data_IF_675352553501
#
_entry.id   IF_675352553501
#
_cell.length_a   1.000
_cell.length_b   1.000
_cell.length_c   1.000
_cell.angle_alpha   90.00
_cell.angle_beta   90.00
_cell.angle_gamma   90.00
#
_symmetry.space_group_name_H-M   'P 1'
#
loop_
_entity.id
_entity.type
_entity.pdbx_description
1 polymer ?
#
# COMPACT_ATOMS: atom_id res chain seq x y z
N UNK A 1 -30.03 -86.70 -7.53
CA UNK A 1 -29.16 -86.00 -8.55
C UNK A 1 -28.23 -85.27 -7.90
N UNK A 2 -27.23 -85.94 -8.29
CA UNK A 2 -26.03 -85.22 -9.88
C UNK A 2 -25.98 -83.37 -9.21
N UNK A 3 -24.57 -82.79 -8.95
CA UNK A 3 -23.48 -83.25 -9.09
C UNK A 3 -22.33 -81.95 -8.48
N UNK A 4 -21.49 -82.55 -7.43
CA UNK A 4 -20.08 -81.26 -7.89
C UNK A 4 -20.21 -80.10 -7.09
N UNK A 5 -18.70 -79.43 -6.96
CA UNK A 5 -17.32 -79.75 -6.44
C UNK A 5 -16.96 -78.88 -5.83
N UNK A 6 -16.40 -78.75 -4.87
CA UNK A 6 -15.20 -78.40 -3.88
C UNK A 6 -14.18 -77.01 -4.15
N UNK A 7 -13.73 -77.31 -2.81
CA UNK A 7 -12.57 -76.11 -2.39
C UNK A 7 -12.60 -75.14 -2.41
N UNK A 8 -11.97 -74.11 -1.69
CA UNK A 8 -10.95 -73.23 -1.79
C UNK A 8 -10.47 -72.18 -0.97
N UNK A 9 -10.35 -72.44 0.50
CA UNK A 9 -9.22 -71.75 1.38
C UNK A 9 -9.03 -70.15 1.53
N UNK A 10 -9.26 -69.49 2.53
CA UNK A 10 -7.77 -68.50 3.47
C UNK A 10 -8.20 -67.65 3.49
N UNK A 11 -8.32 -66.62 4.70
CA UNK A 11 -8.15 -65.81 5.34
C UNK A 11 -7.82 -64.48 4.84
N UNK A 12 -7.96 -63.27 5.38
CA UNK A 12 -7.65 -61.67 5.18
C UNK A 12 -7.98 -60.74 6.65
N UNK A 13 -7.78 -61.12 7.67
CA UNK A 13 -8.06 -59.94 8.59
C UNK A 13 -7.34 -58.69 8.70
N UNK A 14 -7.66 -57.66 8.63
CA UNK A 14 -6.93 -56.46 8.54
C UNK A 14 -7.32 -55.98 9.46
N UNK A 15 -5.83 -55.60 10.73
CA UNK A 15 -5.43 -54.87 11.27
C UNK A 15 -5.48 -53.35 10.86
N UNK A 16 -6.21 -52.73 11.42
CA UNK A 16 -6.24 -51.54 11.32
C UNK A 16 -5.79 -50.67 12.23
N UNK A 17 -4.23 -49.90 11.82
CA UNK A 17 -3.19 -49.33 12.64
C UNK A 17 -3.47 -48.06 12.75
N UNK A 18 -3.99 -47.26 14.07
CA UNK A 18 -4.28 -46.35 14.43
C UNK A 18 -2.69 -45.55 14.67
N UNK A 19 -2.74 -44.91 14.09
CA UNK A 19 -1.07 -44.13 13.64
C UNK A 19 -1.71 -42.38 14.62
N UNK A 20 -0.60 -42.59 15.86
CA UNK A 20 -1.30 -40.96 16.13
C UNK A 20 -0.16 -39.88 15.75
N UNK A 21 -1.21 -39.28 14.95
CA UNK A 21 -0.45 -38.18 14.31
C UNK A 21 -0.24 -37.10 15.43
N UNK A 22 1.04 -37.11 16.11
CA UNK A 22 1.45 -36.18 16.90
C UNK A 22 1.29 -34.55 15.81
N UNK A 23 0.34 -33.84 16.47
CA UNK A 23 0.59 -32.75 16.51
C UNK A 23 1.66 -31.81 16.63
N UNK A 24 2.68 -31.53 15.99
CA UNK A 24 3.29 -30.29 16.05
C UNK A 24 2.66 -29.02 16.54
N UNK A 25 2.88 -28.84 18.00
CA UNK A 25 2.92 -27.15 18.73
C UNK A 25 3.81 -26.57 17.51
N UNK A 26 3.25 -25.54 16.50
CA UNK A 26 3.88 -24.49 16.89
C UNK A 26 5.02 -24.33 18.11
N UNK A 27 6.24 -24.00 18.14
CA UNK A 27 7.37 -23.64 18.82
C UNK A 27 6.79 -21.71 18.80
N UNK A 28 6.36 -21.25 20.07
CA UNK A 28 6.39 -20.01 20.22
C UNK A 28 7.80 -18.88 19.67
N UNK A 29 7.92 -18.57 19.03
CA UNK A 29 9.29 -17.52 18.54
C UNK A 29 9.19 -16.43 19.44
N UNK A 30 9.88 -16.74 20.46
CA UNK A 30 10.75 -15.88 21.48
C UNK A 30 11.56 -15.04 21.30
N UNK A 31 11.17 -13.69 21.19
CA UNK A 31 12.71 -12.77 21.10
C UNK A 31 13.46 -13.17 21.78
N UNK A 32 14.72 -12.53 21.92
CA UNK A 32 15.56 -12.85 23.23
C UNK A 32 15.37 -11.63 24.50
N UNK A 33 15.64 -11.92 25.55
CA UNK A 33 15.61 -10.54 26.87
C UNK A 33 16.70 -10.05 26.63
N UNK A 34 17.21 -8.99 26.42
CA UNK A 34 17.91 -7.65 26.60
C UNK A 34 18.06 -7.40 28.02
N UNK A 35 19.34 -7.45 28.89
CA UNK A 35 19.50 -7.25 29.99
C UNK A 35 20.29 -6.33 29.74
N UNK A 36 20.88 -5.53 31.68
CA UNK A 36 21.41 -4.39 31.66
C UNK A 36 20.60 -2.88 31.12
N UNK A 37 19.64 -2.97 30.49
CA UNK A 37 18.61 -2.13 30.16
C UNK A 37 18.61 -0.70 30.70
N UNK A 38 18.78 0.44 30.92
CA UNK A 38 18.41 1.05 31.66
C UNK A 38 16.78 1.54 31.52
N UNK A 39 16.17 1.34 32.72
CA UNK A 39 15.08 1.33 33.17
C UNK A 39 14.38 2.43 32.50
N UNK A 40 14.30 3.85 33.24
CA UNK A 40 14.00 4.81 32.99
C UNK A 40 13.75 5.50 31.50
N UNK A 41 14.86 5.71 30.67
CA UNK A 41 14.86 5.79 29.51
C UNK A 41 13.93 5.31 28.81
N UNK A 42 13.79 3.60 29.11
CA UNK A 42 13.00 2.17 28.08
C UNK A 42 11.41 2.67 28.83
N UNK A 43 11.42 3.32 29.96
CA UNK A 43 9.89 3.44 30.50
C UNK A 43 9.15 4.53 29.66
N UNK A 44 10.06 5.61 29.18
CA UNK A 44 9.83 6.73 28.65
C UNK A 44 9.34 6.66 27.33
N UNK A 45 10.24 5.96 26.66
CA UNK A 45 10.16 5.15 25.19
C UNK A 45 8.93 4.11 25.08
N UNK A 46 8.68 3.47 25.84
CA UNK A 46 7.15 2.65 26.13
C UNK A 46 6.24 3.26 26.05
N UNK A 47 6.30 4.58 26.75
CA UNK A 47 5.42 5.23 27.10
C UNK A 47 4.51 6.40 25.23
N UNK A 48 5.67 6.71 24.94
CA UNK A 48 5.76 6.92 23.58
C UNK A 48 5.05 6.00 22.85
N UNK A 49 5.05 4.57 22.94
CA UNK A 49 5.12 3.92 21.91
C UNK A 49 3.76 3.54 22.23
N UNK A 50 2.91 3.39 23.77
CA UNK A 50 1.16 3.34 23.74
C UNK A 50 0.93 4.72 23.11
N UNK A 51 1.18 6.00 23.10
CA UNK A 51 0.47 6.92 22.84
C UNK A 51 0.62 6.88 21.27
N UNK A 52 1.61 6.79 20.73
CA UNK A 52 1.41 6.50 19.25
C UNK A 52 0.52 5.16 18.73
N UNK A 53 0.71 4.12 19.60
CA UNK A 53 -0.09 3.00 18.98
C UNK A 53 -1.68 3.21 19.13
N UNK A 54 -2.03 4.41 20.39
CA UNK A 54 -3.42 4.89 20.11
C UNK A 54 -3.78 5.84 19.34
N UNK A 55 -2.74 6.52 19.24
CA UNK A 55 -2.65 7.85 17.81
C UNK A 55 -3.00 6.98 16.49
N UNK A 56 -2.40 6.15 16.44
CA UNK A 56 -2.73 5.00 14.91
C UNK A 56 -3.87 4.21 15.15
N UNK A 57 -4.78 3.85 16.27
CA UNK A 57 -5.82 3.50 15.80
C UNK A 57 -5.85 2.03 16.40
N UNK A 58 -4.85 1.59 16.63
CA UNK A 58 -4.04 0.40 17.20
C UNK A 58 -3.39 -0.06 18.60
N UNK A 59 -4.45 0.47 19.80
CA UNK A 59 -3.65 0.48 21.04
C UNK A 59 -3.28 -1.28 21.35
N UNK A 60 -2.44 -1.12 22.19
CA UNK A 60 -2.12 -1.96 23.49
C UNK A 60 -3.42 -2.68 24.06
N UNK A 61 -3.45 -3.68 24.19
CA UNK A 61 -5.05 -4.61 24.92
C UNK A 61 -4.68 -3.36 26.31
N UNK A 62 -6.29 -3.08 27.16
CA UNK A 62 -5.80 -2.55 28.55
C UNK A 62 -5.38 -3.46 29.86
N UNK A 63 -5.76 -5.00 29.40
CA UNK A 63 -4.41 -5.66 30.36
C UNK A 63 -3.09 -5.65 29.99
N UNK A 64 -2.44 -5.44 29.02
CA UNK A 64 -1.35 -5.39 28.76
C UNK A 64 -0.64 -3.92 29.19
N UNK A 65 -2.05 -2.66 28.75
CA UNK A 65 -1.39 -1.23 29.16
C UNK A 65 -0.96 -1.83 30.95
N UNK A 66 -2.49 -2.36 31.69
CA UNK A 66 -1.79 -2.48 33.08
C UNK A 66 -0.79 -3.16 33.23
N UNK A 67 -0.14 -4.52 33.21
CA UNK A 67 0.92 -4.97 32.97
C UNK A 67 2.21 -4.17 33.19
N UNK A 68 2.15 -3.32 31.71
CA UNK A 68 3.11 -2.33 31.71
C UNK A 68 3.20 -1.18 32.96
N UNK A 69 2.41 -0.64 33.58
CA UNK A 69 2.37 0.28 34.79
C UNK A 69 2.75 -0.84 35.85
N UNK A 70 2.46 -1.78 35.97
CA UNK A 70 2.56 -2.48 37.00
C UNK A 70 4.25 -2.98 36.81
N UNK A 71 4.81 -3.38 35.98
CA UNK A 71 6.51 -3.22 35.55
C UNK A 71 7.12 -2.07 35.61
N UNK A 72 6.87 -0.81 35.13
CA UNK A 72 7.03 0.41 35.80
C UNK A 72 7.34 0.68 37.48
N UNK A 73 6.70 0.29 38.30
CA UNK A 73 6.84 0.55 39.15
C UNK A 73 7.64 -0.47 40.28
N UNK A 74 8.32 -1.36 39.34
CA UNK A 74 9.33 -2.65 39.86
C UNK A 74 10.31 -1.74 40.30
N UNK A 75 11.25 -2.24 41.35
CA UNK A 75 12.42 -1.78 41.95
C UNK A 75 13.76 -2.01 41.55
N UNK A 76 13.40 -3.56 40.96
CA UNK A 76 14.65 -4.01 40.31
C UNK A 76 14.40 -3.85 38.82
N UNK A 77 15.59 -3.04 38.52
CA UNK A 77 15.40 -2.80 36.83
C UNK A 77 15.22 -3.89 35.55
N UNK A 78 16.24 -5.13 36.34
CA UNK A 78 16.43 -5.94 35.21
C UNK A 78 14.70 -7.07 35.03
N UNK A 79 14.29 -7.22 36.78
CA UNK A 79 13.05 -7.36 36.31
C UNK A 79 11.97 -7.23 35.64
N UNK A 80 11.97 -5.72 35.85
CA UNK A 80 11.08 -4.59 35.61
C UNK A 80 11.44 -4.64 33.99
N UNK A 81 12.58 -4.40 33.05
CA UNK A 81 12.81 -4.14 31.83
C UNK A 81 12.30 -5.92 31.34
N UNK A 82 12.85 -6.98 31.99
CA UNK A 82 12.56 -7.65 31.60
C UNK A 82 10.73 -8.32 31.24
N UNK A 83 9.91 -7.98 32.55
CA UNK A 83 8.37 -7.87 32.29
C UNK A 83 8.30 -6.91 31.46
N UNK A 84 8.39 -5.36 31.22
CA UNK A 84 8.34 -4.97 29.69
C UNK A 84 8.49 -5.51 28.80
N UNK A 85 9.86 -6.26 28.49
CA UNK A 85 9.77 -6.93 26.95
C UNK A 85 8.49 -8.13 26.94
N UNK A 86 8.49 -8.79 27.83
CA UNK A 86 7.01 -10.02 27.97
C UNK A 86 6.00 -9.29 27.89
N UNK A 87 5.76 -8.10 27.80
CA UNK A 87 4.53 -7.51 26.85
C UNK A 87 4.33 -6.97 25.74
N UNK A 88 5.56 -6.62 25.14
CA UNK A 88 5.69 -6.03 23.87
C UNK A 88 6.02 -6.82 23.16
N UNK A 89 6.85 -7.15 23.38
CA UNK A 89 7.00 -8.89 22.65
C UNK A 89 6.14 -9.12 21.89
N UNK A 90 5.02 -9.77 22.60
CA UNK A 90 3.76 -10.18 21.74
C UNK A 90 3.28 -9.11 20.56
N UNK A 91 3.65 -7.98 20.76
CA UNK A 91 3.10 -7.15 19.37
C UNK A 91 4.22 -7.36 18.44
N UNK A 92 5.34 -7.67 18.63
CA UNK A 92 6.46 -7.29 17.77
C UNK A 92 6.27 -8.55 17.19
N UNK A 93 6.67 -8.36 15.62
CA UNK A 93 6.50 -8.62 13.94
C UNK A 93 8.10 -9.29 14.20
N UNK A 94 8.63 -8.78 14.09
CA UNK A 94 10.37 -8.73 14.29
C UNK A 94 11.00 -8.34 15.32
N UNK A 95 12.32 -9.35 15.87
CA UNK A 95 13.09 -8.41 16.30
C UNK A 95 14.66 -7.87 15.44
N UNK A 96 15.16 -6.82 16.08
CA UNK A 96 16.00 -6.23 15.02
C UNK A 96 17.47 -6.53 16.28
N UNK A 97 18.23 -7.42 15.94
CA UNK A 97 19.89 -7.19 16.42
C UNK A 97 20.75 -6.42 16.09
N UNK A 98 21.29 -4.90 16.26
CA UNK A 98 22.27 -4.03 15.84
C UNK A 98 23.76 -4.50 16.62
N UNK A 99 24.36 -5.28 16.10
CA UNK A 99 25.14 -6.05 16.87
C UNK A 99 26.66 -4.63 16.87
N UNK A 100 27.89 -4.75 17.99
CA UNK A 100 28.91 -3.41 18.29
C UNK A 100 29.42 -2.98 16.61
N UNK A 101 29.77 -3.33 15.47
CA UNK A 101 30.12 -3.48 14.28
C UNK A 101 28.82 -3.07 13.82
N UNK A 102 27.57 -2.41 14.03
CA UNK A 102 26.28 -2.21 13.78
C UNK A 102 25.91 -2.44 12.42
N UNK A 103 25.92 -3.64 12.48
CA UNK A 103 25.73 -4.87 11.42
C UNK A 103 23.92 -5.33 12.11
N UNK A 104 23.47 -5.53 11.36
CA UNK A 104 21.65 -5.33 11.20
C UNK A 104 21.56 -7.36 11.45
N UNK A 105 21.01 -7.89 12.00
CA UNK A 105 19.91 -9.08 12.51
C UNK A 105 18.84 -8.90 12.13
N UNK A 106 18.08 -9.76 11.68
CA UNK A 106 16.32 -9.70 11.62
C UNK A 106 16.29 -10.91 12.16
N UNK A 107 15.23 -11.06 13.05
CA UNK A 107 14.54 -12.43 13.27
C UNK A 107 12.91 -12.02 13.36
N UNK A 108 12.00 -13.45 13.18
CA UNK A 108 10.88 -13.22 13.00
C UNK A 108 10.51 -13.27 15.09
N UNK A 109 9.36 -12.16 15.28
CA UNK A 109 8.61 -12.21 16.62
C UNK A 109 7.55 -13.03 16.77
N UNK A 110 6.51 -12.68 18.01
CA UNK A 110 5.21 -13.73 18.17
C UNK A 110 4.48 -12.92 17.09
N UNK A 111 4.57 -12.16 17.04
CA UNK A 111 3.27 -11.61 16.80
C UNK A 111 2.83 -11.89 15.16
N UNK A 112 1.17 -12.34 15.38
CA UNK A 112 0.62 -13.07 14.24
C UNK A 112 1.17 -12.20 12.65
N UNK A 113 1.75 -12.47 11.90
CA UNK A 113 1.50 -12.12 10.28
C UNK A 113 0.23 -12.42 9.89
N UNK A 114 -0.93 -11.20 10.03
CA UNK A 114 -2.02 -10.81 9.58
C UNK A 114 -2.65 -9.40 9.34
N UNK A 115 -2.74 -9.30 8.01
CA UNK A 115 -3.02 -8.12 7.21
C UNK A 115 -4.69 -7.88 7.02
N UNK A 116 -4.76 -6.81 6.28
CA UNK A 116 -5.92 -6.38 5.93
C UNK A 116 -5.99 -6.11 4.64
N UNK A 117 -6.58 -6.47 3.17
CA UNK A 117 -6.76 -6.25 1.89
C UNK A 117 -6.97 -4.60 2.01
N UNK A 118 -6.49 -4.02 1.08
CA UNK A 118 -6.23 -2.86 0.99
C UNK A 118 -6.25 -1.67 1.99
N UNK A 119 -6.04 -2.64 3.18
CA UNK A 119 -5.62 -1.61 4.38
C UNK A 119 -4.70 -1.81 5.04
N UNK A 120 -4.04 -0.91 6.19
CA UNK A 120 -2.62 -0.79 7.23
C UNK A 120 -2.75 -1.58 8.46
N UNK A 121 -2.13 -2.41 8.42
CA UNK A 121 -2.05 -2.63 9.88
C UNK A 121 -0.59 -2.41 10.51
N UNK A 122 -0.32 -2.33 11.94
CA UNK A 122 1.05 -1.88 12.37
C UNK A 122 0.78 -3.31 14.01
N UNK A 123 2.61 -3.38 13.64
CA UNK A 123 3.49 -4.38 14.05
C UNK A 123 4.85 -3.58 15.30
N UNK A 124 4.74 -4.14 16.52
CA UNK A 124 5.70 -3.77 17.24
C UNK A 124 7.07 -4.39 16.14
N UNK A 125 8.15 -3.49 15.65
CA UNK A 125 9.58 -3.59 16.31
C UNK A 125 10.90 -3.86 17.76
N UNK A 126 10.96 -4.65 17.94
CA UNK A 126 12.22 -4.73 18.91
C UNK A 126 13.42 -4.40 18.46
N UNK A 127 14.06 -3.29 18.97
CA UNK A 127 15.65 -2.79 18.54
C UNK A 127 16.38 -3.02 19.61
N UNK A 128 17.49 -4.20 19.60
CA UNK A 128 18.56 -4.62 20.32
C UNK A 128 19.56 -3.63 19.78
N UNK A 129 20.47 -2.96 20.67
CA UNK A 129 21.22 -2.14 19.77
C UNK A 129 22.46 -2.04 20.36
N UNK A 130 23.12 -2.74 20.53
CA UNK A 130 24.52 -3.11 21.34
C UNK A 130 25.77 -1.89 20.46
N UNK A 131 25.19 -1.12 19.67
CA UNK A 131 26.72 -0.19 18.97
C UNK A 131 26.22 0.89 19.62
N UNK A 132 24.65 0.99 19.68
CA UNK A 132 24.32 2.89 20.46
C UNK A 132 23.93 3.54 18.82
N UNK A 133 23.66 2.68 18.35
CA UNK A 133 23.79 3.92 16.77
C UNK A 133 22.33 4.64 16.92
N UNK A 134 22.43 5.96 16.25
CA UNK A 134 21.61 6.76 16.25
C UNK A 134 20.91 6.86 14.92
N UNK A 135 21.14 6.24 13.89
CA UNK A 135 20.84 6.76 12.69
C UNK A 135 19.52 6.01 12.65
N UNK A 136 18.38 6.59 11.36
CA UNK A 136 17.04 6.15 11.29
C UNK A 136 17.18 4.94 11.04
N UNK A 137 15.97 3.87 11.56
CA UNK A 137 15.82 1.87 11.38
C UNK A 137 14.89 2.11 9.97
N UNK A 138 15.50 1.72 9.15
CA UNK A 138 14.34 1.36 7.87
C UNK A 138 13.97 -0.06 7.62
N UNK A 139 13.19 -0.11 7.20
CA UNK A 139 12.57 -1.04 6.68
C UNK A 139 12.14 -1.47 5.60
N UNK A 140 12.49 -2.23 4.57
CA UNK A 140 12.61 -2.52 2.98
C UNK A 140 12.30 -3.93 2.78
N UNK A 141 11.74 -3.73 1.37
CA UNK A 141 11.13 -5.33 0.63
C UNK A 141 11.45 -4.75 -0.81
N UNK A 142 11.36 -5.99 -1.36
CA UNK A 142 11.48 -6.21 -2.80
C UNK A 142 9.73 -6.39 -2.87
N UNK A 143 9.07 -6.70 -2.59
CA UNK A 143 7.59 -6.56 -2.34
C UNK A 143 7.01 -5.47 -2.22
N UNK A 144 7.53 -4.55 -2.28
CA UNK A 144 7.31 -3.19 -1.84
C UNK A 144 7.48 -2.15 -2.17
N UNK A 145 8.00 -2.57 -3.86
CA UNK A 145 8.29 -1.85 -4.55
C UNK A 145 6.98 -1.17 -5.31
N UNK A 146 6.88 -0.05 -5.28
CA UNK A 146 5.85 0.88 -6.20
C UNK A 146 5.79 -0.16 -7.44
N UNK A 147 4.14 0.27 -7.79
CA UNK A 147 4.00 -0.46 -9.41
C UNK A 147 4.17 0.02 -10.74
N UNK A 148 4.24 1.41 -10.53
CA UNK A 148 5.19 1.89 -11.26
C UNK A 148 6.36 2.85 -10.61
N UNK A 149 7.31 3.02 -11.97
CA UNK A 149 8.41 3.86 -11.19
C UNK A 149 7.45 5.31 -11.22
N UNK A 150 8.25 6.29 -10.24
CA UNK A 150 7.17 7.19 -9.50
C UNK A 150 8.41 8.38 -9.12
N UNK A 151 8.98 8.73 -10.09
CA UNK A 151 10.57 10.20 -9.58
C UNK A 151 9.86 10.49 -8.11
N UNK A 152 9.34 11.30 -8.01
CA UNK A 152 8.89 12.46 -6.81
C UNK A 152 8.24 11.30 -5.30
N UNK A 153 7.48 10.70 -6.25
CA UNK A 153 6.25 9.65 -5.21
C UNK A 153 7.08 8.17 -4.27
N UNK A 154 8.53 8.19 -4.38
CA UNK A 154 9.46 6.82 -4.51
C UNK A 154 9.44 6.11 -3.41
N UNK A 155 8.68 5.01 -2.73
CA UNK A 155 9.16 4.67 -1.29
C UNK A 155 10.35 4.03 -1.19
N UNK A 156 10.68 3.98 0.03
CA UNK A 156 12.24 3.51 0.55
C UNK A 156 12.23 2.03 -0.36
N UNK A 157 11.49 1.49 -0.09
CA UNK A 157 11.42 -0.05 -1.10
C UNK A 157 12.10 0.11 -2.31
N UNK A 158 11.67 1.61 -3.22
CA UNK A 158 12.06 1.74 -4.88
C UNK A 158 13.12 2.44 -4.35
N UNK A 159 13.43 3.38 -3.67
CA UNK A 159 15.23 3.80 -3.38
C UNK A 159 16.28 2.76 -2.91
N UNK A 160 15.95 1.58 -2.35
CA UNK A 160 16.61 0.67 -2.41
C UNK A 160 16.73 -0.22 -3.31
N UNK A 161 15.53 -0.64 -3.94
CA UNK A 161 15.87 -1.77 -4.69
C UNK A 161 16.06 -1.10 -6.59
N UNK A 162 15.67 0.11 -6.71
CA UNK A 162 15.33 0.20 -8.21
C UNK A 162 16.81 1.04 -8.70
N UNK A 163 17.80 0.59 -9.19
CA UNK A 163 18.79 1.60 -9.99
C UNK A 163 17.91 2.08 -11.22
N UNK A 164 18.89 3.25 -11.44
CA UNK A 164 18.63 3.79 -12.71
C UNK A 164 18.93 3.46 -13.88
N UNK A 165 18.27 3.17 -14.71
CA UNK A 165 18.83 2.62 -15.77
C UNK A 165 18.55 0.73 -16.26
N UNK A 166 18.59 0.01 -14.82
CA UNK A 166 17.87 -1.31 -14.56
C UNK A 166 16.58 -1.20 -15.38
N UNK A 167 16.47 -2.31 -16.60
CA UNK A 167 15.56 -2.68 -17.34
C UNK A 167 14.73 -3.63 -16.83
N UNK A 168 14.93 -4.46 -15.29
CA UNK A 168 15.00 -5.43 -14.91
C UNK A 168 13.37 -4.52 -14.66
N UNK A 169 11.99 -6.02 -14.81
CA UNK A 169 10.74 -5.92 -14.41
C UNK A 169 10.17 -6.43 -13.60
N UNK A 170 10.36 -6.11 -12.24
CA UNK A 170 9.45 -7.31 -10.98
C UNK A 170 8.20 -7.42 -12.04
N UNK A 171 7.79 -8.75 -11.08
CA UNK A 171 6.22 -8.95 -11.45
C UNK A 171 5.66 -8.21 -10.50
N UNK A 172 4.99 -7.68 -11.42
CA UNK A 172 3.28 -7.00 -10.97
C UNK A 172 2.36 -7.60 -9.50
N UNK A 173 2.59 -9.16 -9.97
CA UNK A 173 2.19 -10.11 -8.87
C UNK A 173 2.52 -10.22 -7.57
N UNK A 174 3.74 -9.62 -7.23
CA UNK A 174 5.00 -9.86 -6.53
C UNK A 174 5.03 -8.36 -5.60
N UNK A 175 4.34 -7.50 -6.07
CA UNK A 175 4.72 -6.12 -5.69
C UNK A 175 3.08 -6.09 -5.16
N UNK A 176 3.08 -6.76 -4.10
CA UNK A 176 1.25 -6.38 -3.49
C UNK A 176 1.59 -6.12 -2.09
N UNK A 177 3.11 -5.61 -1.28
CA UNK A 177 3.12 -4.93 -0.21
C UNK A 177 3.35 -3.66 -0.08
N UNK A 178 2.67 -3.11 0.66
CA UNK A 178 2.86 -0.91 1.18
C UNK A 178 3.75 -1.24 1.87
N UNK A 179 4.91 -0.74 2.33
CA UNK A 179 5.34 -0.87 3.81
C UNK A 179 5.90 0.83 4.51
N UNK A 180 5.88 0.92 5.60
CA UNK A 180 6.44 2.22 6.06
C UNK A 180 6.69 2.08 7.57
N UNK A 181 7.48 2.82 8.58
CA UNK A 181 8.45 3.04 9.80
C UNK A 181 7.69 4.17 10.34
N UNK A 182 6.74 4.07 11.26
CA UNK A 182 6.40 5.59 11.96
C UNK A 182 7.21 6.16 12.82
N UNK A 183 7.49 7.43 11.99
CA UNK A 183 8.97 8.03 12.70
C UNK A 183 8.20 9.08 13.07
N UNK A 184 7.09 10.03 13.34
CA UNK A 184 6.43 11.05 13.43
C UNK A 184 6.33 11.11 14.98
N UNK A 185 6.19 11.91 15.44
CA UNK A 185 5.65 12.45 17.09
C UNK A 185 4.44 11.60 17.44
N UNK A 186 4.49 10.77 18.78
CA UNK A 186 5.76 10.99 19.97
C UNK A 186 6.52 10.06 19.43
N UNK A 187 7.12 9.67 18.56
CA UNK A 187 8.05 8.96 18.47
C UNK A 187 9.02 9.31 17.69
N UNK A 188 10.27 9.72 17.38
CA UNK A 188 11.75 10.40 16.52
C UNK A 188 12.17 9.48 15.19
N UNK A 189 12.10 9.82 14.31
CA UNK A 189 13.05 10.08 13.03
C UNK A 189 14.16 8.51 13.45
N UNK A 190 15.55 9.26 14.01
CA UNK A 190 16.39 8.41 14.78
C UNK A 190 16.03 7.67 16.23
N UNK A 191 16.89 6.22 15.58
CA UNK A 191 17.41 5.78 17.30
C UNK A 191 18.15 6.52 18.12
N UNK A 192 17.67 6.07 19.12
CA UNK A 192 17.75 6.42 20.67
C UNK A 192 19.59 6.38 21.10
N UNK A 193 20.18 5.57 20.50
CA UNK A 193 21.54 4.79 20.76
C UNK A 193 20.99 4.32 22.35
N UNK A 194 19.85 3.72 23.19
CA UNK A 194 19.65 3.30 23.83
C UNK A 194 19.74 1.74 23.67
N UNK A 195 20.26 0.38 24.48
CA UNK A 195 20.10 -0.96 24.22
C UNK A 195 19.26 -1.84 23.90
N UNK A 196 18.45 -0.68 24.06
CA UNK A 196 16.35 -1.45 23.40
C UNK A 196 15.61 -0.66 23.93
N UNK A 197 15.12 -0.34 22.55
CA UNK A 197 14.03 0.78 22.16
C UNK A 197 12.64 -0.31 20.64
N UNK A 198 11.81 0.42 21.21
CA UNK A 198 10.22 -0.44 20.15
C UNK A 198 10.30 0.90 19.21
N UNK A 199 10.43 0.21 17.62
CA UNK A 199 9.78 0.80 16.69
C UNK A 199 8.20 0.50 16.24
N UNK A 200 7.32 1.29 15.48
CA UNK A 200 6.39 0.59 14.68
C UNK A 200 6.83 0.84 13.38
N UNK A 201 6.34 -0.52 12.68
CA UNK A 201 5.85 -1.30 11.62
C UNK A 201 4.46 -0.80 10.58
N UNK A 202 4.08 -0.07 9.68
CA UNK A 202 3.17 -0.30 9.47
C UNK A 202 3.17 -1.11 7.95
N UNK A 203 2.34 -1.92 7.71
CA UNK A 203 2.09 -2.99 6.65
C UNK A 203 0.81 -2.82 6.29
N UNK A 204 0.65 -2.16 4.40
CA UNK A 204 -0.49 -2.41 3.47
C UNK A 204 -0.51 -4.20 2.99
N UNK A 205 -1.30 -4.36 2.41
CA UNK A 205 -1.27 -5.20 1.36
C UNK A 205 -2.76 -5.19 0.10
N UNK A 206 -2.27 -5.00 -0.81
CA UNK A 206 -2.91 -4.44 -2.21
C UNK A 206 -4.03 -5.91 -2.11
N UNK A 207 -3.29 -6.70 -2.23
CA UNK A 207 -3.83 -7.96 -2.42
C UNK A 207 -4.56 -9.28 -0.98
N UNK A 208 -5.72 -10.31 -1.40
CA UNK A 208 -6.50 -11.07 0.05
C UNK A 208 -5.54 -12.25 0.04
N UNK A 209 -5.44 -13.27 0.52
CA UNK A 209 -5.06 -14.47 0.90
C UNK A 209 -3.63 -14.51 1.66
N UNK A 210 -3.03 -16.01 1.39
CA UNK A 210 -1.41 -16.61 2.08
C UNK A 210 -0.58 -15.20 1.00
N UNK A 211 0.46 -14.52 1.52
CA UNK A 211 0.87 -13.87 0.20
C UNK A 211 3.00 -13.94 1.39
N UNK A 212 3.71 -13.97 0.56
CA UNK A 212 4.93 -14.09 1.33
C UNK A 212 5.69 -13.01 1.13
N UNK A 213 6.12 -12.10 2.07
CA UNK A 213 7.05 -10.83 1.92
C UNK A 213 8.49 -11.25 2.28
N UNK A 214 9.68 -10.74 1.88
CA UNK A 214 10.85 -10.77 2.24
C UNK A 214 10.99 -9.14 2.68
N UNK A 215 11.45 -9.59 4.61
CA UNK A 215 11.85 -7.87 4.68
C UNK A 215 12.50 -7.90 5.29
N UNK A 216 13.73 -6.38 4.80
CA UNK A 216 14.64 -6.46 5.57
C UNK A 216 14.75 -5.04 5.95
N UNK A 217 15.98 -4.74 7.34
CA UNK A 217 16.02 -3.42 7.72
C UNK A 217 17.53 -3.35 7.65
N UNK A 218 17.64 -1.89 7.82
CA UNK A 218 18.90 -1.51 7.60
C UNK A 218 19.34 0.31 8.42
N UNK A 219 20.33 0.78 8.71
CA UNK A 219 20.33 1.58 9.87
C UNK A 219 21.54 2.26 8.74
N UNK A 220 21.70 2.45 7.77
CA UNK A 220 22.31 3.23 6.88
C UNK A 220 23.37 2.60 5.77
N UNK A 221 24.18 2.92 5.45
CA UNK A 221 24.70 2.10 3.95
C UNK A 221 25.76 1.38 4.71
N UNK A 222 26.23 0.14 3.98
CA UNK A 222 26.64 -0.89 4.83
C UNK A 222 27.16 -1.81 5.67
N UNK A 223 25.35 -1.72 6.32
CA UNK A 223 25.04 -2.25 7.88
C UNK A 223 24.62 -3.88 7.53
N UNK A 224 24.76 -4.10 6.24
CA UNK A 224 24.46 -5.45 6.03
C UNK A 224 25.20 -6.53 6.61
N UNK A 225 24.15 -7.39 7.45
CA UNK A 225 25.60 -8.22 8.15
C UNK A 225 26.29 -9.25 6.81
N UNK A 226 27.16 -10.00 7.05
CA UNK A 226 27.90 -10.59 5.86
C UNK A 226 27.26 -12.34 5.64
N UNK A 227 26.39 -12.21 4.96
CA UNK A 227 25.56 -13.69 4.78
C UNK A 227 24.04 -13.18 4.45
N UNK A 228 23.63 -12.30 4.10
CA UNK A 228 22.40 -11.72 3.72
C UNK A 228 21.21 -11.94 5.36
N UNK A 229 22.14 -11.14 5.91
CA UNK A 229 20.87 -11.68 7.88
C UNK A 229 20.10 -11.11 8.30
N UNK A 230 19.90 -9.72 7.35
CA UNK A 230 18.98 -8.61 7.56
C UNK A 230 18.27 -8.80 6.94
N UNK A 231 17.65 -9.60 6.65
CA UNK A 231 15.95 -10.13 6.23
C UNK A 231 15.58 -11.64 6.62
N UNK A 232 14.40 -10.97 6.53
CA UNK A 232 13.42 -12.62 7.14
C UNK A 232 12.29 -12.73 5.83
N UNK A 233 12.14 -14.30 5.46
CA UNK A 233 10.91 -14.05 4.66
C UNK A 233 9.56 -14.64 6.04
N UNK A 234 8.18 -13.74 5.62
CA UNK A 234 7.46 -13.49 6.37
C UNK A 234 6.02 -13.98 5.59
N UNK A 235 5.50 -15.47 5.83
CA UNK A 235 4.09 -15.33 5.24
C UNK A 235 3.21 -14.82 6.14
N UNK A 236 2.60 -14.16 5.27
CA UNK A 236 1.54 -13.21 6.03
C UNK A 236 -0.13 -14.23 5.53
N UNK A 237 -1.18 -14.20 6.56
CA UNK A 237 -2.34 -14.30 6.38
C UNK A 237 -3.42 -13.05 6.22
N UNK A 238 -3.68 -12.59 4.79
CA UNK A 238 -4.36 -11.05 4.55
C UNK A 238 -5.43 -11.50 3.94
N UNK A 239 -6.78 -10.99 5.45
CA UNK A 239 -8.14 -11.24 5.30
C UNK A 239 -8.52 -9.97 4.53
N UNK A 240 -9.52 -10.63 3.49
CA UNK A 240 -10.29 -9.86 2.61
C UNK A 240 -11.19 -8.63 3.00
N UNK A 241 -11.01 -7.18 2.26
CA UNK A 241 -11.41 -6.31 2.64
C UNK A 241 -13.15 -6.16 2.01
N UNK A 242 -13.82 -5.51 2.80
CA UNK A 242 -15.46 -4.90 2.40
C UNK A 242 -15.78 -4.42 0.92
N UNK A 243 -16.94 -4.40 0.48
CA UNK A 243 -16.55 -4.00 -1.10
C UNK A 243 -17.84 -2.60 -0.51
N UNK A 244 -17.39 -1.17 -0.62
CA UNK A 244 -18.51 0.08 -0.48
C UNK A 244 -18.81 0.14 -2.12
N UNK A 245 -20.02 -0.13 -2.40
CA UNK A 245 -20.44 0.35 -3.76
C UNK A 245 -20.72 2.49 -3.49
N UNK A 246 -20.16 2.91 -4.61
CA UNK A 246 -20.42 4.23 -4.61
C UNK A 246 -21.52 4.48 -5.74
N UNK A 247 -22.84 4.90 -5.05
CA UNK A 247 -23.90 5.54 -5.76
C UNK A 247 -23.36 7.23 -6.50
N UNK A 248 -23.37 7.56 -7.23
CA UNK A 248 -23.10 8.65 -7.31
C UNK A 248 -23.95 9.45 -8.82
N UNK A 249 -24.97 10.43 -8.23
CA UNK A 249 -25.99 11.35 -9.08
C UNK A 249 -25.26 12.66 -9.14
N UNK A 250 -25.23 13.67 -10.33
CA UNK A 250 -25.55 14.56 -10.57
C UNK A 250 -26.40 15.97 -9.88
N UNK A 251 -25.82 16.52 -10.85
CA UNK A 251 -27.26 18.00 -10.34
C UNK A 251 -28.36 17.58 -10.56
N UNK A 252 -28.93 17.01 -11.83
CA UNK A 252 -30.45 16.64 -11.87
C UNK A 252 -30.13 15.10 -11.83
N UNK A 253 -30.00 14.61 -10.85
CA UNK A 253 -30.17 13.22 -10.25
C UNK A 253 -30.16 12.08 -11.39
N UNK A 254 -29.09 12.55 -12.73
CA UNK A 254 -28.66 10.89 -13.53
C UNK A 254 -27.27 10.60 -13.13
N UNK A 255 -26.93 8.91 -13.05
CA UNK A 255 -25.71 8.12 -12.51
C UNK A 255 -24.78 9.01 -13.50
N UNK A 256 -23.38 9.57 -13.06
CA UNK A 256 -22.30 10.10 -13.24
C UNK A 256 -20.85 9.36 -12.68
N UNK A 257 -20.03 10.19 -12.79
CA UNK A 257 -18.43 9.51 -12.54
C UNK A 257 -18.34 11.01 -11.49
N UNK A 258 -17.90 10.38 -10.92
CA UNK A 258 -16.67 11.48 -9.65
C UNK A 258 -15.62 11.22 -9.63
N UNK A 259 -14.78 12.30 -8.93
CA UNK A 259 -13.51 12.36 -8.24
C UNK A 259 -13.79 11.93 -6.69
N UNK A 260 -12.94 11.26 -6.15
CA UNK A 260 -13.20 10.85 -5.17
C UNK A 260 -11.24 10.56 -4.20
N UNK A 261 -11.24 11.32 -3.44
CA UNK A 261 -10.30 11.22 -2.40
C UNK A 261 -10.34 10.40 -0.61
N UNK A 262 -10.60 9.64 -0.83
CA UNK A 262 -10.54 8.68 0.81
C UNK A 262 -9.08 8.68 1.20
N UNK A 263 -9.38 9.12 2.44
CA UNK A 263 -8.61 9.32 3.43
C UNK A 263 -9.21 8.52 4.77
N UNK A 264 -8.16 8.53 5.56
CA UNK A 264 -8.35 7.76 7.02
C UNK A 264 -7.73 8.83 8.15
N UNK A 265 -8.29 8.61 9.52
CA UNK A 265 -7.95 9.42 10.31
C UNK A 265 -6.38 9.76 10.41
N UNK A 266 -5.21 8.59 9.80
CA UNK A 266 -3.50 9.13 9.63
C UNK A 266 -3.66 9.97 8.57
N UNK A 267 -4.47 10.25 7.41
CA UNK A 267 -4.35 10.89 6.62
C UNK A 267 -4.26 10.30 4.86
N UNK A 268 -3.88 8.94 5.44
CA UNK A 268 -3.18 7.73 4.19
C UNK A 268 -4.39 7.75 3.16
N UNK A 269 -4.00 7.74 1.97
CA UNK A 269 -4.91 8.06 0.76
C UNK A 269 -5.10 6.16 0.50
N UNK A 270 -6.24 6.00 0.33
CA UNK A 270 -7.02 4.85 -0.12
C UNK A 270 -8.00 5.15 -1.95
N UNK A 271 -7.06 3.97 -2.51
CA UNK A 271 -6.39 2.65 -2.20
C UNK A 271 -4.62 3.13 -2.50
N UNK A 272 -4.20 2.52 -1.96
CA UNK A 272 -2.60 2.87 -1.57
C UNK A 272 -2.20 3.47 -2.92
N UNK A 273 -1.73 4.85 -3.30
CA UNK A 273 -1.09 5.25 -4.28
C UNK A 273 0.26 4.33 -5.04
N UNK A 274 1.01 3.81 -4.28
CA UNK A 274 2.32 2.81 -4.39
C UNK A 274 1.82 1.84 -5.56
N UNK A 275 0.41 1.21 -5.09
CA UNK A 275 -0.45 0.21 -5.52
C UNK A 275 -1.01 0.29 -6.65
N UNK A 276 -1.05 1.58 -7.25
CA UNK A 276 -2.44 2.02 -8.55
C UNK A 276 -1.68 1.33 -10.03
N UNK A 277 -2.44 1.05 -10.52
CA UNK A 277 -2.93 1.24 -12.00
C UNK A 277 -3.36 1.61 -12.67
N UNK A 278 -3.57 2.04 -13.57
CA UNK A 278 -4.92 2.29 -14.41
C UNK A 278 -5.65 1.11 -14.66
N UNK A 279 -6.82 2.24 -13.92
CA UNK A 279 -7.35 3.52 -14.27
C UNK A 279 -6.83 4.33 -13.12
N UNK A 280 -6.49 3.78 -12.18
CA UNK A 280 -6.23 4.38 -11.07
C UNK A 280 -4.88 4.88 -11.08
N UNK A 281 -4.05 6.30 -10.51
CA UNK A 281 -2.91 6.28 -11.25
C UNK A 281 -2.39 6.84 -10.19
N UNK A 282 -1.31 6.36 -9.27
CA UNK A 282 -0.81 6.36 -8.07
C UNK A 282 -0.07 7.92 -7.58
N UNK A 283 0.17 8.96 -9.08
CA UNK A 283 0.63 10.08 -8.92
C UNK A 283 -0.19 11.09 -8.46
N UNK A 284 -1.48 10.79 -8.58
CA UNK A 284 -2.75 11.54 -8.51
C UNK A 284 -3.04 11.02 -7.25
N UNK A 285 -3.58 11.73 -5.59
CA UNK A 285 -4.73 11.48 -4.66
C UNK A 285 -5.73 10.50 -5.18
N UNK A 286 -6.93 11.33 -5.91
CA UNK A 286 -7.76 10.84 -6.33
C UNK A 286 -8.22 9.57 -6.91
N UNK A 287 -9.12 8.91 -7.03
CA UNK A 287 -9.47 8.39 -8.25
C UNK A 287 -11.30 8.42 -8.80
N UNK A 288 -11.41 7.64 -9.60
CA UNK A 288 -12.54 7.99 -10.07
C UNK A 288 -13.56 7.20 -10.72
N UNK A 289 -14.41 7.00 -10.15
CA UNK A 289 -15.73 6.03 -9.78
C UNK A 289 -17.13 6.45 -10.14
N UNK A 290 -17.91 5.52 -11.18
CA UNK A 290 -19.01 5.92 -12.24
C UNK A 290 -19.70 5.27 -10.84
N UNK A 291 -21.29 5.69 -10.90
CA UNK A 291 -22.43 5.24 -10.05
C UNK A 291 -22.47 3.73 -10.13
N UNK A 292 -22.51 3.15 -9.16
CA UNK A 292 -22.27 1.39 -9.22
C UNK A 292 -20.95 0.88 -9.38
N UNK A 293 -20.14 1.45 -9.05
CA UNK A 293 -18.88 1.16 -9.06
C UNK A 293 -18.29 1.34 -7.34
N UNK A 294 -17.44 0.25 -7.66
CA UNK A 294 -16.72 -0.40 -5.81
C UNK A 294 -15.47 -0.01 -5.66
N UNK A 295 -15.44 0.38 -4.24
CA UNK A 295 -14.05 0.29 -3.11
C UNK A 295 -13.86 -0.89 -2.46
N UNK A 296 -12.77 -1.08 -2.17
CA UNK A 296 -12.55 -2.22 -1.34
C UNK A 296 -11.63 -1.19 0.30
N UNK A 297 -12.71 -1.28 0.81
CA UNK A 297 -11.75 -0.59 3.03
C UNK A 297 -11.76 -1.35 3.35
N UNK A 298 -11.40 -1.50 4.41
CA UNK A 298 -10.65 -2.26 5.49
C UNK A 298 -12.10 -1.21 6.41
N UNK A 299 -12.70 -2.40 7.32
CA UNK A 299 -13.29 -1.49 8.52
C UNK A 299 -12.56 -0.44 9.22
N UNK A 300 -12.71 0.77 9.45
CA UNK A 300 -12.61 1.94 9.89
C UNK A 300 -13.26 3.45 9.69
N UNK A 301 -12.78 4.48 9.81
CA UNK A 301 -13.66 6.20 9.87
C UNK A 301 -12.73 6.37 9.02
N UNK A 302 -13.30 7.30 7.64
CA UNK A 302 -12.82 7.29 6.41
C UNK A 302 -13.10 9.22 6.20
N UNK A 303 -12.38 9.86 5.68
CA UNK A 303 -13.09 11.06 5.20
C UNK A 303 -13.21 10.93 3.97
N UNK A 304 -14.24 11.40 2.82
CA UNK A 304 -13.85 11.47 1.65
C UNK A 304 -14.35 12.51 0.83
N UNK A 305 -13.15 13.01 0.50
CA UNK A 305 -13.73 14.41 -0.45
C UNK A 305 -14.47 13.92 -1.58
N UNK A 306 -15.40 14.10 -2.56
CA UNK A 306 -15.51 14.16 -3.78
C UNK A 306 -15.98 15.36 -4.80
N UNK A 307 -15.85 15.03 -5.66
CA UNK A 307 -16.29 16.44 -6.94
C UNK A 307 -16.23 15.77 -8.20
N UNK A 308 -16.86 16.55 -9.30
CA UNK A 308 -16.62 16.46 -10.56
C UNK A 308 -16.23 17.30 -11.73
N UNK A 309 -14.72 17.62 -10.75
CA UNK A 309 -13.79 19.07 -12.06
C UNK A 309 -14.38 20.42 -11.24
N UNK A 310 -13.76 21.66 -12.07
CA UNK A 310 -13.75 22.84 -11.63
C UNK A 310 -15.68 23.42 -11.41
N UNK A 311 -16.21 22.94 -12.17
CA UNK A 311 -17.58 23.32 -12.38
C UNK A 311 -18.45 22.90 -11.36
N UNK A 312 -18.08 22.07 -10.61
CA UNK A 312 -18.61 21.35 -9.11
C UNK A 312 -18.10 21.89 -8.01
N UNK A 313 -18.83 21.71 -6.64
CA UNK A 313 -18.92 22.31 -5.59
C UNK A 313 -17.85 20.69 -5.04
N UNK A 314 -16.94 20.90 -4.69
CA UNK A 314 -15.83 20.09 -3.90
C UNK A 314 -16.99 19.28 -2.43
N UNK A 315 -16.93 18.46 -2.07
CA UNK A 315 -17.61 18.56 -0.96
C UNK A 315 -16.76 17.19 -0.02
N UNK A 316 -16.82 17.10 1.18
CA UNK A 316 -16.09 16.36 1.78
C UNK A 316 -16.91 15.64 3.16
N UNK A 317 -17.49 14.57 3.36
CA UNK A 317 -18.13 13.54 4.15
C UNK A 317 -17.52 12.45 5.51
N UNK A 318 -17.62 12.65 6.46
CA UNK A 318 -17.05 11.81 7.14
C UNK A 318 -17.43 10.23 6.27
N UNK A 319 -17.15 9.30 6.53
CA UNK A 319 -17.72 7.54 6.34
C UNK A 319 -17.54 6.80 7.31
N UNK A 320 -18.59 6.38 7.82
CA UNK A 320 -18.11 4.85 8.55
C UNK A 320 -18.17 3.64 7.52
N UNK A 321 -16.73 2.77 7.33
CA UNK A 321 -16.97 1.68 6.99
C UNK A 321 -17.04 0.06 7.97
N UNK A 322 -18.34 -0.35 7.41
CA UNK A 322 -18.09 -1.60 8.60
C UNK A 322 -16.92 -2.93 8.05
N UNK A 323 -16.73 -2.77 7.30
CA UNK A 323 -15.33 -4.07 6.74
C UNK A 323 -16.58 -4.88 6.01
N UNK A 324 -17.95 -4.78 5.68
CA UNK A 324 -18.81 -5.63 5.07
C UNK A 324 -19.50 -5.06 3.81
N UNK A 325 -20.29 -5.54 3.55
CA UNK A 325 -20.80 -5.04 1.49
C UNK A 325 -21.78 -3.50 2.23
N UNK A 326 -21.56 -2.71 1.89
CA UNK A 326 -22.35 -2.14 2.14
C UNK A 326 -21.80 -0.39 0.68
N UNK A 327 -23.06 0.10 0.83
CA UNK A 327 -23.26 1.19 0.02
C UNK A 327 -22.97 2.68 0.49
N UNK A 328 -22.61 3.82 0.10
CA UNK A 328 -22.48 5.50 -0.18
C UNK A 328 -23.09 6.22 -1.36
N UNK A 329 -23.62 6.68 -0.86
CA UNK A 329 -24.09 8.02 -2.12
C UNK A 329 -23.83 9.46 -1.82
N UNK A 330 -23.52 9.87 -3.18
CA UNK A 330 -22.90 10.88 -3.27
C UNK A 330 -24.00 11.25 -4.42
N UNK A 331 -24.13 12.85 -4.30
CA UNK A 331 -25.09 13.82 -4.75
C UNK A 331 -24.30 15.06 -5.09
N UNK A 332 -23.47 15.04 -6.38
CA UNK A 332 -22.93 16.18 -6.78
C UNK A 332 -23.68 17.30 -6.57
N UNK A 333 -23.00 18.83 -6.84
CA UNK A 333 -23.57 19.83 -6.79
C UNK A 333 -22.85 20.88 -7.51
N UNK A 334 -23.58 21.21 -9.05
CA UNK A 334 -22.58 22.03 -9.87
C UNK A 334 -22.99 23.75 -9.54
N UNK A 335 -21.90 24.60 -9.50
CA UNK A 335 -22.06 26.17 -9.48
C UNK A 335 -22.51 26.64 -10.67
N UNK A 336 -21.68 25.66 -11.47
CA UNK A 336 -21.46 26.73 -12.76
C UNK A 336 -21.82 25.82 -14.03
N UNK A 337 -22.45 26.14 -14.83
CA UNK A 337 -22.41 25.00 -16.37
C UNK A 337 -22.37 26.02 -17.70
N UNK A 338 -20.76 26.35 -18.06
CA UNK A 338 -20.32 27.04 -18.89
C UNK A 338 -20.92 26.72 -20.25
N UNK A 339 -21.32 25.68 -20.54
CA UNK A 339 -21.50 24.91 -21.75
C UNK A 339 -23.08 25.82 -22.27
N UNK A 340 -23.58 26.16 -21.12
CA UNK A 340 -25.14 27.14 -21.58
C UNK A 340 -24.83 28.37 -22.08
N UNK A 341 -24.09 28.86 -21.80
CA UNK A 341 -23.09 30.49 -22.69
C UNK A 341 -22.06 30.08 -24.07
N UNK A 342 -22.66 28.79 -24.23
CA UNK A 342 -21.22 28.23 -25.26
C UNK A 342 -19.63 28.04 -24.93
N UNK A 343 -19.25 27.79 -23.60
CA UNK A 343 -18.00 27.55 -23.29
C UNK A 343 -18.05 26.00 -22.93
N UNK A 344 -17.01 25.42 -23.80
CA UNK A 344 -16.82 24.43 -23.04
C UNK A 344 -15.58 23.77 -22.39
N UNK A 345 -15.57 23.20 -21.47
CA UNK A 345 -14.31 22.72 -20.84
C UNK A 345 -13.46 21.60 -21.34
N UNK A 346 -11.97 21.94 -21.24
CA UNK A 346 -11.20 20.92 -22.14
C UNK A 346 -10.05 20.77 -21.35
N UNK A 347 -9.27 19.88 -21.39
CA UNK A 347 -7.72 19.67 -21.22
C UNK A 347 -7.19 19.66 -22.64
N UNK A 348 -6.72 20.61 -23.24
CA UNK A 348 -5.45 20.36 -24.41
C UNK A 348 -4.30 19.84 -24.17
N UNK A 349 -3.85 19.55 -23.00
CA UNK A 349 -2.43 19.17 -22.53
C UNK A 349 -2.62 17.99 -21.91
N UNK A 350 -2.96 16.91 -22.52
CA UNK A 350 -3.07 15.67 -21.43
C UNK A 350 -1.80 14.42 -22.35
N UNK A 351 -1.16 13.64 -21.08
CA UNK A 351 -0.13 12.72 -21.80
C UNK A 351 -0.43 11.51 -21.34
N UNK A 352 -0.82 10.66 -22.21
CA UNK A 352 -0.57 8.98 -22.13
C UNK A 352 0.70 7.97 -21.17
N UNK A 353 1.71 8.67 -21.66
CA UNK A 353 3.03 8.36 -21.29
C UNK A 353 3.89 9.31 -21.27
N UNK A 354 5.12 9.11 -20.55
CA UNK A 354 6.79 9.64 -20.85
C UNK A 354 7.11 10.44 -19.49
N UNK A 355 5.71 11.14 -19.09
CA UNK A 355 6.08 12.94 -18.45
C UNK A 355 6.72 12.81 -16.83
N UNK A 356 6.50 12.00 -15.83
CA UNK A 356 7.17 11.23 -14.67
C UNK A 356 5.88 9.62 -14.09
N UNK A 357 6.08 9.30 -15.55
CA UNK A 357 5.06 7.89 -14.85
C UNK A 357 5.17 7.30 -16.25
N UNK A 358 4.94 5.74 -16.20
CA UNK A 358 4.77 5.12 -17.09
C UNK A 358 6.21 4.98 -18.27
N UNK A 359 7.23 5.38 -17.89
CA UNK A 359 8.48 4.90 -18.49
C UNK A 359 8.26 3.33 -19.62
N UNK A 360 7.52 2.50 -18.93
CA UNK A 360 6.61 1.68 -19.89
C UNK A 360 5.96 0.63 -19.22
N UNK A 361 4.69 0.66 -18.61
CA UNK A 361 4.43 -0.85 -17.85
C UNK A 361 3.30 -1.35 -18.67
N UNK A 362 2.83 -1.18 -19.99
CA UNK A 362 3.88 -1.44 -20.88
C UNK A 362 3.51 -0.42 -22.24
N UNK A 363 3.63 0.68 -21.90
CA UNK A 363 3.86 2.04 -23.05
C UNK A 363 2.69 2.94 -22.69
N UNK A 364 2.07 3.09 -21.94
CA UNK A 364 1.20 4.12 -21.41
C UNK A 364 -0.31 3.47 -20.63
N UNK A 365 -1.36 4.67 -20.20
CA UNK A 365 -2.30 4.52 -19.69
C UNK A 365 -3.75 4.38 -21.74
N UNK A 366 -4.43 3.75 -21.60
CA UNK A 366 -4.92 3.92 -22.71
C UNK A 366 -6.14 4.61 -22.74
N UNK A 367 -7.27 5.13 -24.01
CA UNK A 367 -8.33 5.53 -23.79
C UNK A 367 -9.35 5.64 -23.22
N UNK A 368 -9.83 4.05 -22.49
CA UNK A 368 -10.46 4.04 -21.58
C UNK A 368 -10.42 4.65 -20.37
N UNK A 369 -8.79 4.30 -19.86
CA UNK A 369 -8.72 5.02 -18.45
C UNK A 369 -8.35 7.07 -18.90
N UNK A 370 -8.78 7.12 -19.88
CA UNK A 370 -8.30 8.75 -19.83
C UNK A 370 -9.44 9.12 -20.17
N UNK A 371 -10.29 9.07 -20.79
CA UNK A 371 -11.84 8.95 -20.65
C UNK A 371 -12.49 8.95 -19.17
N UNK A 372 -12.31 8.17 -18.52
CA UNK A 372 -12.37 8.41 -17.18
C UNK A 372 -12.24 9.52 -16.26
N UNK A 373 -10.96 9.97 -16.68
CA UNK A 373 -10.73 11.14 -16.05
C UNK A 373 -11.05 12.25 -16.47
N UNK A 374 -11.90 12.30 -17.55
CA UNK A 374 -12.18 13.46 -18.79
C UNK A 374 -13.82 13.11 -17.91
N UNK A 375 -14.10 12.47 -17.81
CA UNK A 375 -15.73 12.27 -17.44
C UNK A 375 -15.73 12.72 -15.91
N UNK A 376 -14.91 11.98 -14.66
CA UNK A 376 -14.77 12.51 -13.69
C UNK A 376 -14.25 14.01 -12.90
N UNK A 377 -13.93 14.42 -14.29
CA UNK A 377 -13.45 16.18 -14.28
C UNK A 377 -14.38 16.78 -15.10
N UNK A 378 -15.36 16.15 -15.46
CA UNK A 378 -16.43 16.84 -16.63
C UNK A 378 -15.86 17.97 -17.66
N UNK A 379 -14.61 17.46 -18.21
CA UNK A 379 -13.88 17.92 -19.39
C UNK A 379 -14.43 17.27 -20.40
N UNK A 380 -15.00 18.33 -21.33
CA UNK A 380 -15.85 17.96 -22.74
C UNK A 380 -15.22 17.75 -23.69
N UNK A 381 -13.79 18.00 -23.53
CA UNK A 381 -12.76 17.92 -24.82
C UNK A 381 -11.64 17.32 -24.05
N UNK A 382 -11.20 16.48 -23.81
CA UNK A 382 -9.62 16.08 -23.67
C UNK A 382 -8.50 15.79 -24.73
N UNK A 383 -7.15 16.13 -25.05
CA UNK A 383 -6.54 16.15 -26.13
C UNK A 383 -5.12 15.14 -25.60
N UNK A 384 -4.84 14.19 -25.68
CA UNK A 384 -4.28 13.49 -25.66
C UNK A 384 -2.93 13.42 -26.36
N UNK A 385 -1.94 13.91 -25.83
CA UNK A 385 -0.81 14.33 -26.77
C UNK A 385 0.07 13.67 -27.06
N UNK A 386 0.21 12.61 -27.82
CA UNK A 386 1.30 11.56 -28.15
C UNK A 386 2.79 12.47 -28.36
N UNK A 387 4.00 11.91 -27.24
CA UNK A 387 4.92 12.97 -27.13
C UNK A 387 5.83 12.09 -26.88
N UNK A 388 7.02 12.41 -26.88
CA UNK A 388 8.24 11.89 -25.94
C UNK A 388 8.72 10.51 -25.92
N UNK A 389 8.81 9.99 -24.76
CA UNK A 389 9.01 8.51 -24.28
C UNK A 389 7.51 8.05 -24.54
N UNK A 390 8.31 6.62 -25.18
CA UNK A 390 6.66 5.72 -25.85
C UNK A 390 6.07 6.03 -26.90
N UNK A 391 6.60 7.26 -27.83
CA UNK A 391 6.02 7.91 -29.15
C UNK A 391 5.46 7.01 -30.17
N UNK A 392 6.66 5.73 -30.17
CA UNK A 392 6.15 4.65 -31.79
C UNK A 392 5.00 4.14 -31.23
N UNK A 393 4.68 3.49 -30.05
CA UNK A 393 3.60 2.95 -29.53
C UNK A 393 2.51 4.10 -29.35
N UNK A 394 2.61 4.94 -28.56
CA UNK A 394 1.24 5.53 -28.67
C UNK A 394 0.66 6.62 -29.85
N UNK A 395 2.05 6.53 -30.87
CA UNK A 395 1.45 7.59 -32.13
C UNK A 395 0.03 6.27 -32.75
N UNK A 396 0.30 4.96 -32.89
CA UNK A 396 -1.08 4.20 -33.01
C UNK A 396 -2.07 4.15 -33.07
N UNK A 397 -2.78 5.04 -31.94
CA UNK A 397 -3.79 5.69 -31.21
C UNK A 397 -3.91 6.89 -32.25
N UNK A 398 -3.30 7.21 -32.97
CA UNK A 398 -3.63 8.53 -33.01
C UNK A 398 -3.91 8.15 -34.78
N UNK A 399 -5.73 8.76 -35.18
CA UNK A 399 -6.30 8.66 -36.17
C UNK A 399 -6.98 9.70 -37.18
N UNK A 400 -6.37 11.02 -36.14
CA UNK A 400 -7.17 12.67 -37.19
C UNK A 400 -8.61 12.37 -36.70
N UNK A 401 -8.99 11.60 -35.71
CA UNK A 401 -10.91 11.59 -35.67
C UNK A 401 -10.82 11.31 -34.27
N UNK A 402 -11.69 11.47 -33.60
CA UNK A 402 -12.31 11.67 -32.44
C UNK A 402 -11.92 10.18 -31.37
N UNK A 403 -11.57 9.76 -30.52
CA UNK A 403 -11.69 8.25 -30.31
C UNK A 403 -12.33 7.53 -29.83
N UNK A 404 -12.82 6.30 -30.24
CA UNK A 404 -14.02 5.63 -30.07
C UNK A 404 -14.52 5.32 -28.68
N UNK A 405 -13.83 5.88 -27.48
CA UNK A 405 -14.53 5.95 -26.17
C UNK A 405 -15.41 7.50 -25.94
N UNK A 406 -15.30 8.18 -27.44
CA UNK A 406 -16.25 9.16 -27.16
C UNK A 406 -17.29 9.00 -26.76
N UNK A 407 -18.51 10.04 -26.19
CA UNK A 407 -19.39 10.06 -25.49
C UNK A 407 -20.14 11.50 -25.48
N UNK A 408 -20.89 11.82 -26.81
CA UNK A 408 -21.18 13.61 -26.49
C UNK A 408 -21.95 13.27 -25.05
N UNK A 409 -21.91 14.45 -24.80
CA UNK A 409 -20.91 15.93 -24.90
C UNK A 409 -19.37 15.63 -24.92
N UNK A 410 -18.57 14.77 -24.50
CA UNK A 410 -16.99 14.03 -24.02
C UNK A 410 -16.73 13.55 -24.88
N UNK A 411 -15.07 14.46 -25.62
CA UNK A 411 -14.31 13.90 -26.85
C UNK A 411 -12.89 13.86 -26.24
N UNK A 412 -12.47 12.42 -26.51
CA UNK A 412 -11.27 11.74 -26.45
C UNK A 412 -10.81 12.28 -27.97
N UNK A 413 -9.38 13.24 -27.84
CA UNK A 413 -9.17 12.82 -29.32
C UNK A 413 -7.33 12.40 -28.76
N UNK A 414 -6.50 12.28 -29.94
CA UNK A 414 -4.93 12.13 -30.00
C UNK A 414 -4.65 13.22 -30.79
N UNK A 415 -3.53 13.87 -30.27
CA UNK A 415 -2.67 15.03 -30.83
C UNK A 415 -1.35 14.47 -30.46
N UNK A 416 -0.39 15.90 -30.65
CA UNK A 416 0.51 15.48 -30.99
C UNK A 416 1.73 16.63 -30.03
N UNK A 417 2.52 16.42 -29.38
CA UNK A 417 3.35 17.41 -28.45
C UNK A 417 4.49 17.03 -29.18
N UNK A 418 5.65 18.27 -30.05
CA UNK A 418 6.50 17.95 -30.49
C UNK A 418 7.61 19.15 -29.22
N UNK A 419 8.58 17.52 -28.42
CA UNK A 419 9.12 18.26 -27.66
C UNK A 419 10.90 18.04 -27.82
N UNK A 420 10.96 17.51 -29.47
CA UNK A 420 12.71 17.59 -29.79
C UNK A 420 12.91 18.03 -30.81
N UNK A 421 13.96 17.54 -31.32
CA UNK A 421 14.93 18.40 -32.53
C UNK A 421 15.08 19.56 -32.56
N UNK A 422 15.67 19.86 -31.69
CA UNK A 422 15.86 21.67 -31.06
C UNK A 422 14.89 22.09 -30.72
N UNK A 423 13.72 21.91 -30.64
CA UNK A 423 12.47 22.57 -30.04
C UNK A 423 12.68 22.55 -28.43
N UNK A 424 13.62 22.19 -27.75
CA UNK A 424 14.27 22.21 -26.42
C UNK A 424 14.55 23.25 -26.34
N UNK A 425 15.27 23.59 -26.82
CA UNK A 425 15.83 25.63 -27.13
C UNK A 425 14.69 26.49 -26.70
N UNK A 426 13.73 26.41 -27.28
CA UNK A 426 12.30 27.23 -27.93
C UNK A 426 10.92 26.56 -27.02
N UNK A 427 11.24 25.71 -26.26
CA UNK A 427 9.48 24.77 -25.75
C UNK A 427 9.00 24.07 -26.20
N UNK A 428 8.01 23.56 -26.29
CA UNK A 428 7.00 22.62 -26.25
C UNK A 428 5.76 22.93 -27.26
N UNK A 429 5.56 22.54 -28.23
CA UNK A 429 4.79 22.95 -29.20
C UNK A 429 3.71 21.69 -29.39
N UNK A 430 2.14 22.05 -28.88
CA UNK A 430 1.10 21.66 -29.04
C UNK A 430 0.33 21.50 -30.39
N UNK A 431 0.57 20.22 -31.04
CA UNK A 431 -0.43 20.26 -32.57
C UNK A 431 -1.54 19.61 -32.57
N UNK A 432 -2.56 20.67 -32.20
CA UNK A 432 -3.96 20.08 -32.08
C UNK A 432 -5.15 19.83 -33.47
N UNK A 433 -5.99 19.08 -33.54
CA UNK A 433 -7.03 19.06 -34.21
C UNK A 433 -5.99 18.26 -35.48
N UNK A 434 -5.35 17.47 -35.51
CA UNK A 434 -3.99 16.93 -36.89
C UNK A 434 -5.07 15.69 -37.46
N UNK A 435 -5.02 16.00 -38.71
CA UNK A 435 -6.13 15.27 -39.42
C UNK A 435 -5.63 14.25 -39.86
N UNK A 436 -4.30 14.14 -39.92
CA UNK A 436 -3.47 12.84 -40.75
C UNK A 436 -2.30 12.41 -40.18
N UNK A 437 -1.54 11.27 -39.98
CA UNK A 437 -0.89 10.72 -39.56
C UNK A 437 0.52 11.47 -39.73
#
# INVERSE_FOLDING_TARGET
MICRNVLGWVTGAALLAWSNCALSAAESRSLPIVRGVELQPLVAQVRRVIEATDYLGTPLSDADKQALETAFKKSDADEAGEAIQRVLDKYCLFGVDINPESRVKVAPGPAKPELAEKGWRQFLVKVHNEAGVTAELRAVSPNALSLYEGGAGSTPSDKAYRKRGDASRPNPAELWLDLQMFSKQPLRELLSGLNLEYRILQLYSRDAGKREAKIAFNVGQGTQDIGYRNDVDALFDVLPAGKVTLHVLDENGQPTTAMFIIRDNQGRIYPSQAKRLAPDFGFHPQVYRADGETEKLPAGEYTIEYTRGPEYIAKTEPAKVTGKKQSLAFKLERWIDPSKFGWWSGDHHIHAAGCAHYTKPTEGVHAPDMMRHCLGEDLKVGCNLTWGPCFDYQKQFFTGKDDKVSIWPYLLHYDVEVSGFGSHNSGHLCLLRLKQE
#
